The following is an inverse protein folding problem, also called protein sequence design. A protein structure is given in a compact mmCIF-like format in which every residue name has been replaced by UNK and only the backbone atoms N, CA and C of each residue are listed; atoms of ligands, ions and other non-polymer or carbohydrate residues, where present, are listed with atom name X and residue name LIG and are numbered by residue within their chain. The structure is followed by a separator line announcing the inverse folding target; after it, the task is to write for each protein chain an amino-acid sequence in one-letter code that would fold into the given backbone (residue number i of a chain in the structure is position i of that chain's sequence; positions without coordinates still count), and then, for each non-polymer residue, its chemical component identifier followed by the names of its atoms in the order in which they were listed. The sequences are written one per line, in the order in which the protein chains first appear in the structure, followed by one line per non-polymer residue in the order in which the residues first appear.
data_IF_544562813588
#
_entry.id   IF_544562813588
#
_cell.length_a   1.000
_cell.length_b   1.000
_cell.length_c   1.000
_cell.angle_alpha   90.00
_cell.angle_beta   90.00
_cell.angle_gamma   90.00
#
_symmetry.space_group_name_H-M   'P 1'
#
loop_
_entity.id
_entity.type
_entity.pdbx_description
1 polymer ?
#
# COMPACT_ATOMS: atom_id res chain seq x y z
N UNK A 1 13.00 38.68 -10.60
CA UNK A 1 12.21 37.10 -10.37
C UNK A 1 12.60 36.72 -9.25
N UNK A 2 12.36 36.46 -8.01
CA UNK A 2 12.50 34.99 -7.22
C UNK A 2 10.63 34.38 -7.03
N UNK A 3 11.33 33.38 -7.16
CA UNK A 3 10.50 31.95 -6.84
C UNK A 3 10.01 31.92 -6.23
N UNK A 4 8.88 31.62 -5.40
CA UNK A 4 8.33 31.43 -4.09
C UNK A 4 8.89 30.59 -3.25
N UNK A 5 9.27 30.15 -1.95
CA UNK A 5 9.66 29.75 -0.96
C UNK A 5 8.00 28.51 -1.00
N UNK A 6 8.98 26.91 -0.73
CA UNK A 6 7.65 25.73 -0.72
C UNK A 6 6.96 26.51 0.74
N UNK A 7 5.81 26.41 0.35
CA UNK A 7 5.11 26.04 2.02
C UNK A 7 5.49 24.78 2.81
N UNK A 8 6.54 24.96 3.51
CA UNK A 8 6.78 23.78 4.40
C UNK A 8 5.96 24.10 5.99
N UNK A 9 5.09 23.07 6.19
CA UNK A 9 3.59 22.71 7.28
C UNK A 9 4.77 22.94 8.67
N UNK A 10 3.94 23.84 9.62
CA UNK A 10 4.91 24.10 11.05
C UNK A 10 5.38 22.91 11.44
N UNK A 11 6.89 22.91 12.15
CA UNK A 11 7.83 22.30 12.74
C UNK A 11 7.54 21.89 14.43
N UNK A 12 6.05 22.18 14.80
CA UNK A 12 5.85 21.71 15.72
C UNK A 12 4.74 20.28 15.84
N UNK A 13 4.90 19.58 15.19
CA UNK A 13 4.09 18.21 15.22
C UNK A 13 4.80 17.38 15.94
N UNK A 14 6.15 17.23 15.89
CA UNK A 14 7.07 15.80 15.93
C UNK A 14 8.03 16.09 17.40
N UNK A 15 7.45 17.22 18.80
CA UNK A 15 8.23 17.91 19.46
C UNK A 15 7.16 17.46 20.87
N UNK A 16 6.03 17.09 20.65
CA UNK A 16 5.23 16.48 21.39
C UNK A 16 4.92 14.85 21.55
N UNK A 17 5.78 14.27 22.21
CA UNK A 17 5.20 12.73 23.52
C UNK A 17 6.94 12.41 23.65
N UNK A 18 7.28 12.73 24.90
CA UNK A 18 8.57 12.02 25.27
C UNK A 18 7.72 10.88 26.32
N UNK A 19 8.35 9.35 26.44
CA UNK A 19 8.19 8.14 26.99
C UNK A 19 7.21 7.71 26.54
N UNK A 20 7.58 6.23 26.10
CA UNK A 20 7.53 4.66 26.71
C UNK A 20 8.18 3.62 25.63
N UNK A 21 9.37 3.37 25.66
CA UNK A 21 10.21 2.51 25.31
C UNK A 21 9.35 1.28 24.33
N UNK A 22 8.86 1.81 23.28
CA UNK A 22 8.03 0.20 22.81
C UNK A 22 8.37 0.25 21.07
N UNK A 23 9.63 -0.81 21.19
CA UNK A 23 9.97 -1.05 19.69
C UNK A 23 8.98 -1.54 19.28
N UNK A 24 8.98 -1.70 17.79
CA UNK A 24 8.22 -2.11 17.13
C UNK A 24 7.98 -3.48 17.10
N UNK A 25 6.77 -3.88 16.97
CA UNK A 25 6.11 -5.40 17.31
C UNK A 25 5.83 -6.42 16.64
N UNK A 26 5.71 -7.13 16.63
CA UNK A 26 4.99 -8.40 15.45
C UNK A 26 3.02 -7.60 15.50
N UNK A 27 2.65 -7.03 16.46
CA UNK A 27 1.49 -6.41 16.71
C UNK A 27 1.25 -5.31 15.92
N UNK A 28 2.04 -4.24 15.31
CA UNK A 28 2.33 -3.17 14.77
C UNK A 28 2.67 -3.79 12.97
N UNK A 29 2.84 -4.76 12.80
CA UNK A 29 2.86 -5.54 11.55
C UNK A 29 1.46 -5.51 11.52
N UNK A 30 0.78 -6.46 12.47
CA UNK A 30 -0.69 -6.70 12.10
C UNK A 30 -1.17 -5.73 12.10
N UNK A 31 -1.02 -4.81 12.62
CA UNK A 31 -1.74 -3.62 12.75
C UNK A 31 -1.67 -2.56 11.43
N UNK A 32 -0.67 -2.74 10.69
CA UNK A 32 -0.20 -2.11 9.65
C UNK A 32 -1.00 -2.82 8.41
N UNK A 33 -1.19 -3.99 8.26
CA UNK A 33 -1.74 -5.19 7.32
C UNK A 33 -3.38 -4.75 7.27
N UNK A 34 -3.76 -4.84 9.13
CA UNK A 34 -4.97 -4.19 9.15
C UNK A 34 -5.66 -3.15 8.93
N UNK A 35 -5.13 -2.09 9.34
CA UNK A 35 -5.15 -0.82 8.90
C UNK A 35 -5.28 -0.54 7.45
N UNK A 36 -4.11 -1.04 6.84
CA UNK A 36 -4.36 -1.09 5.07
C UNK A 36 -5.69 -1.27 4.63
N UNK A 37 -6.25 -2.75 5.13
CA UNK A 37 -7.49 -3.04 4.89
C UNK A 37 -8.60 -2.08 5.20
N UNK A 38 -8.52 -1.74 6.34
CA UNK A 38 -9.41 -0.50 6.69
C UNK A 38 -9.25 0.35 6.03
N UNK A 39 -8.40 1.35 5.68
CA UNK A 39 -8.30 2.58 5.15
C UNK A 39 -8.83 2.43 3.60
N UNK A 40 -8.72 1.39 2.87
CA UNK A 40 -9.75 0.61 1.85
C UNK A 40 -10.96 1.00 1.83
N UNK A 41 -11.25 -0.04 2.58
CA UNK A 41 -13.20 -0.25 2.67
C UNK A 41 -13.15 1.04 3.35
N UNK A 42 -12.69 2.03 4.19
CA UNK A 42 -14.03 3.16 4.73
C UNK A 42 -13.47 3.75 3.19
N UNK A 43 -12.38 4.25 2.46
CA UNK A 43 -12.53 5.30 1.34
C UNK A 43 -13.03 4.79 0.08
N UNK A 44 -13.15 3.24 0.28
CA UNK A 44 -14.28 2.91 -1.24
C UNK A 44 -15.44 3.08 -1.08
N UNK A 45 -15.99 2.62 0.26
CA UNK A 45 -17.57 2.68 0.70
C UNK A 45 -18.80 2.02 -0.04
N UNK A 46 -18.10 0.87 -0.68
CA UNK A 46 -19.01 0.10 -1.92
C UNK A 46 -19.31 0.83 -2.89
N UNK A 47 -17.79 1.76 -3.36
CA UNK A 47 -18.15 2.18 -4.51
C UNK A 47 -18.94 3.25 -4.78
N UNK A 48 -19.20 3.94 -4.05
CA UNK A 48 -19.53 5.29 -3.85
C UNK A 48 -19.24 6.65 -3.74
N UNK A 49 -17.52 6.12 -3.23
CA UNK A 49 -16.78 7.32 -2.54
C UNK A 49 -15.11 6.61 -3.77
N UNK A 50 -15.41 5.98 -4.53
CA UNK A 50 -13.82 5.52 -4.89
C UNK A 50 -13.58 6.61 -6.24
N UNK A 51 -14.45 7.04 -7.47
CA UNK A 51 -14.76 8.22 -8.36
C UNK A 51 -14.95 8.88 -7.83
N UNK A 52 -15.29 9.42 -6.37
CA UNK A 52 -16.07 10.54 -6.60
C UNK A 52 -14.87 11.96 -6.12
N UNK A 53 -14.14 12.89 -7.21
CA UNK A 53 -13.56 13.52 -7.29
C UNK A 53 -13.35 14.46 -6.34
N UNK A 54 -14.79 14.51 -5.36
CA UNK A 54 -15.06 15.96 -4.57
C UNK A 54 -15.16 15.93 -3.16
N UNK A 55 -14.02 16.42 -2.58
CA UNK A 55 -13.88 15.70 -0.78
C UNK A 55 -14.71 16.49 -0.29
N UNK A 56 -15.43 18.13 -0.19
CA UNK A 56 -16.14 18.44 0.05
C UNK A 56 -17.45 17.82 -0.34
N UNK A 57 -18.10 16.74 -0.89
CA UNK A 57 -19.40 15.74 -1.11
C UNK A 57 -18.95 14.66 -0.26
N UNK A 58 -17.95 14.27 -0.04
CA UNK A 58 -17.55 12.87 0.38
C UNK A 58 -18.12 13.48 2.01
N UNK A 59 -17.22 14.25 2.57
CA UNK A 59 -17.57 14.92 3.86
C UNK A 59 -18.58 15.52 4.51
N UNK A 60 -19.80 15.81 3.21
CA UNK A 60 -21.03 16.24 3.85
C UNK A 60 -21.69 14.67 3.79
N UNK A 61 -21.36 13.90 2.82
CA UNK A 61 -21.81 12.41 2.88
C UNK A 61 -21.62 11.65 4.43
N UNK A 62 -20.42 11.75 4.63
CA UNK A 62 -19.69 11.43 6.01
C UNK A 62 -20.66 11.80 7.04
N UNK A 63 -20.77 12.98 7.21
CA UNK A 63 -21.62 13.85 8.52
C UNK A 63 -22.96 13.38 8.18
N UNK A 64 -23.84 13.26 7.35
CA UNK A 64 -24.95 12.28 7.08
C UNK A 64 -25.07 10.87 7.53
N UNK A 65 -23.99 10.31 7.44
CA UNK A 65 -23.54 8.77 8.55
C UNK A 65 -23.38 8.95 9.93
N UNK A 66 -23.11 10.76 10.14
CA UNK A 66 -22.97 11.10 11.90
C UNK A 66 -21.49 10.53 11.96
N UNK A 67 -20.65 10.95 11.06
CA UNK A 67 -19.34 10.77 11.23
C UNK A 67 -18.76 9.37 11.15
N UNK A 68 -17.18 9.67 11.15
CA UNK A 68 -16.20 8.09 11.24
C UNK A 68 -16.34 7.22 11.95
N UNK A 69 -16.75 7.52 13.26
CA UNK A 69 -17.38 7.02 14.60
C UNK A 69 -18.48 5.63 13.95
N UNK A 70 -19.32 6.19 13.22
CA UNK A 70 -20.36 5.62 12.62
C UNK A 70 -20.38 4.58 11.65
N UNK A 71 -19.20 4.85 10.98
CA UNK A 71 -18.96 3.76 10.42
C UNK A 71 -17.96 2.55 10.87
N UNK A 72 -19.01 1.33 10.31
CA UNK A 72 -18.66 -0.04 10.80
C UNK A 72 -18.23 -0.56 9.23
N UNK A 73 -17.22 -1.24 9.23
CA UNK A 73 -16.77 -2.21 8.07
C UNK A 73 -17.44 -3.88 8.31
N UNK A 74 -17.95 -4.55 7.72
CA UNK A 74 -18.42 -5.31 7.52
C UNK A 74 -19.22 -6.26 6.38
N UNK A 75 -19.14 -7.59 6.20
CA UNK A 75 -19.40 -8.35 5.52
C UNK A 75 -20.99 -8.97 5.76
N UNK A 76 -21.64 -8.76 4.84
CA UNK A 76 -20.99 -9.08 3.07
C UNK A 76 -21.16 -7.64 2.38
N UNK A 77 -21.68 -6.59 3.37
CA UNK A 77 -21.93 -5.03 2.52
C UNK A 77 -20.62 -4.28 2.24
N UNK A 78 -19.25 -4.98 2.94
CA UNK A 78 -18.21 -4.15 2.43
C UNK A 78 -17.01 -5.61 1.76
N UNK A 79 -18.02 -6.40 0.75
CA UNK A 79 -16.93 -7.44 0.64
C UNK A 79 -15.94 -7.35 0.20
N UNK A 80 -14.66 -7.83 0.11
CA UNK A 80 -13.31 -7.96 -0.47
C UNK A 80 -13.01 -9.57 -0.50
N UNK A 81 -12.84 -9.59 -1.55
CA UNK A 81 -12.44 -11.37 -2.00
C UNK A 81 -11.61 -12.02 -1.57
N UNK A 82 -11.08 -12.01 -0.74
CA UNK A 82 -9.55 -11.86 0.46
C UNK A 82 -10.36 -13.63 1.38
N UNK A 83 -10.13 -14.65 0.36
CA UNK A 83 -10.68 -15.83 0.50
C UNK A 83 -9.95 -16.77 1.96
N UNK A 84 -10.58 -16.99 3.40
CA UNK A 84 -9.95 -17.60 4.06
C UNK A 84 -9.12 -18.21 4.76
N UNK A 85 -7.86 -17.21 4.36
CA UNK A 85 -6.49 -17.50 4.69
C UNK A 85 -5.55 -18.29 5.22
N UNK A 86 -5.95 -19.83 4.60
CA UNK A 86 -5.99 -21.21 4.76
C UNK A 86 -4.77 -21.52 4.10
N UNK A 87 -3.74 -22.35 3.80
CA UNK A 87 -2.92 -23.40 2.79
C UNK A 87 -2.11 -22.66 2.44
N UNK A 88 -0.86 -23.54 1.79
CA UNK A 88 -0.21 -23.02 0.64
C UNK A 88 -0.19 -22.19 -0.21
N UNK A 89 0.00 -21.23 -0.70
CA UNK A 89 -0.56 -20.59 -1.74
C UNK A 89 -0.68 -21.39 -3.36
N UNK A 90 -1.22 -22.04 -4.26
CA UNK A 90 -1.47 -22.50 -5.00
C UNK A 90 -1.31 -21.86 -6.27
N UNK A 91 -0.55 -22.22 -7.23
CA UNK A 91 -0.24 -21.09 -8.32
C UNK A 91 -0.58 -21.86 -10.00
N UNK A 92 -1.31 -21.50 -10.50
CA UNK A 92 -1.56 -22.29 -11.87
C UNK A 92 -0.19 -22.48 -12.31
N UNK A 93 -0.61 -23.76 -13.23
CA UNK A 93 0.40 -24.42 -14.16
C UNK A 93 1.60 -23.64 -15.01
N UNK A 94 0.23 -22.57 -15.37
CA UNK A 94 1.18 -21.53 -16.44
C UNK A 94 1.00 -20.31 -15.58
N UNK A 95 1.95 -19.82 -15.52
CA UNK A 95 1.60 -17.90 -14.61
C UNK A 95 2.82 -17.14 -15.28
N UNK A 96 2.91 -17.01 -16.32
CA UNK A 96 4.09 -16.10 -16.87
C UNK A 96 3.14 -14.56 -17.32
N UNK A 97 4.17 -13.83 -17.69
CA UNK A 97 3.29 -12.42 -17.52
C UNK A 97 2.04 -12.51 -18.58
N UNK A 98 1.60 -12.79 -19.33
CA UNK A 98 0.45 -13.01 -20.48
C UNK A 98 -0.76 -13.62 -19.10
N UNK A 99 -0.19 -14.19 -18.95
CA UNK A 99 -1.31 -15.29 -17.98
C UNK A 99 -1.44 -14.23 -16.47
N UNK A 100 -0.40 -13.87 -15.52
CA UNK A 100 -0.62 -12.67 -14.75
C UNK A 100 -1.63 -11.58 -14.95
N UNK A 101 -1.59 -11.25 -16.34
CA UNK A 101 -2.49 -10.03 -17.44
C UNK A 101 -3.93 -10.31 -16.96
N UNK A 102 -4.44 -11.41 -17.55
CA UNK A 102 -5.56 -12.05 -17.53
C UNK A 102 -5.85 -11.96 -15.90
N UNK A 103 -5.39 -12.81 -15.22
CA UNK A 103 -5.72 -13.02 -13.62
C UNK A 103 -5.47 -11.70 -13.02
N UNK A 104 -4.46 -11.10 -13.28
CA UNK A 104 -4.86 -9.00 -12.91
C UNK A 104 -6.07 -8.51 -13.62
N UNK A 105 -6.41 -8.62 -14.69
CA UNK A 105 -7.35 -8.06 -14.89
C UNK A 105 -8.68 -8.60 -14.31
N UNK A 106 -8.33 -9.78 -13.85
CA UNK A 106 -10.00 -10.23 -13.23
C UNK A 106 -10.04 -9.58 -11.70
N UNK A 107 -9.21 -9.11 -11.40
CA UNK A 107 -9.18 -8.73 -10.07
C UNK A 107 -9.84 -6.96 -10.07
N UNK A 108 -9.52 -6.42 -11.46
CA UNK A 108 -9.54 -5.09 -11.71
C UNK A 108 -11.58 -4.93 -10.95
N UNK A 109 -11.73 -3.88 -10.72
CA UNK A 109 -12.75 -3.11 -10.29
C UNK A 109 -13.45 -2.82 -12.03
N UNK A 110 -12.76 -2.20 -12.56
CA UNK A 110 -13.23 -1.20 -13.95
C UNK A 110 -11.91 -1.84 -15.26
N UNK A 111 -11.32 -2.85 -15.24
CA UNK A 111 -10.51 -3.19 -16.32
C UNK A 111 -9.30 -2.90 -16.30
N UNK A 112 -8.74 -2.30 -15.11
CA UNK A 112 -7.07 -1.87 -15.05
C UNK A 112 -7.26 -1.83 -13.57
N UNK A 113 -5.72 -3.18 -13.84
CA UNK A 113 -5.67 -4.18 -12.37
C UNK A 113 -4.72 -3.34 -11.83
N UNK A 114 -4.87 -3.37 -10.32
CA UNK A 114 -3.77 -2.75 -9.31
C UNK A 114 -4.53 -0.76 -9.25
N UNK A 115 -4.96 -0.50 -9.76
CA UNK A 115 -6.17 0.80 -9.66
C UNK A 115 -6.31 1.58 -9.13
N UNK A 116 -7.34 -0.07 -7.98
CA UNK A 116 -8.21 0.88 -6.67
C UNK A 116 -7.22 -0.19 -5.54
N UNK A 117 -8.00 0.39 -4.27
CA UNK A 117 -7.58 0.01 -2.97
C UNK A 117 -8.02 -1.26 -2.61
N UNK A 118 -8.41 -1.75 -3.70
CA UNK A 118 -8.33 -3.76 -2.70
C UNK A 118 -7.57 -4.40 -4.09
N UNK A 119 -7.17 -4.08 -5.46
CA UNK A 119 -6.91 -4.85 -6.00
C UNK A 119 -4.85 -4.78 -6.37
N UNK A 120 -4.28 -3.08 -5.65
CA UNK A 120 -3.34 -2.86 -5.85
C UNK A 120 -2.35 -3.50 -4.60
N UNK A 121 -3.13 -3.31 -3.68
CA UNK A 121 -2.07 -4.81 -2.06
C UNK A 121 -2.59 -6.15 -2.65
N UNK A 122 -3.43 -6.59 -3.55
CA UNK A 122 -3.72 -7.93 -3.87
C UNK A 122 -2.69 -8.30 -4.57
N UNK A 123 -1.76 -7.61 -6.09
CA UNK A 123 -0.91 -8.17 -6.90
C UNK A 123 -0.33 -7.82 -6.09
N UNK A 124 0.23 -7.00 -5.19
CA UNK A 124 1.60 -6.87 -4.50
C UNK A 124 1.75 -8.09 -4.06
N UNK A 125 0.82 -8.36 -3.06
CA UNK A 125 0.78 -9.61 -2.18
C UNK A 125 1.18 -10.89 -2.79
N UNK A 126 0.66 -11.46 -4.13
CA UNK A 126 0.38 -11.95 -5.48
C UNK A 126 2.34 -12.28 -5.55
N UNK A 127 2.41 -11.15 -6.20
CA UNK A 127 4.30 -10.98 -6.36
C UNK A 127 4.68 -11.53 -5.14
N UNK A 128 4.92 -10.60 -4.08
CA UNK A 128 5.70 -11.14 -2.66
C UNK A 128 5.75 -12.54 -2.96
N UNK A 129 4.63 -13.08 -2.47
CA UNK A 129 4.34 -14.66 -2.49
C UNK A 129 4.80 -15.43 -3.31
N UNK A 130 5.09 -15.17 -4.64
CA UNK A 130 5.52 -15.47 -6.01
C UNK A 130 7.37 -15.37 -6.11
N UNK A 131 7.69 -14.16 -6.11
CA UNK A 131 8.88 -13.89 -5.74
C UNK A 131 9.71 -14.65 -4.84
N UNK A 132 9.37 -14.85 -3.64
CA UNK A 132 10.30 -15.31 -2.55
C UNK A 132 11.51 -14.45 -2.02
N UNK A 133 12.76 -14.58 -2.36
CA UNK A 133 13.64 -13.63 -1.94
C UNK A 133 14.40 -13.03 -3.68
N UNK A 134 14.12 -13.43 -4.50
CA UNK A 134 14.38 -13.06 -5.80
C UNK A 134 13.52 -11.66 -6.13
N UNK A 135 14.21 -10.59 -6.31
CA UNK A 135 14.28 -8.80 -6.59
C UNK A 135 13.38 -9.52 -8.06
N UNK A 136 14.45 -9.83 -9.05
CA UNK A 136 13.97 -9.69 -10.50
C UNK A 136 12.61 -10.24 -11.06
N UNK A 137 12.46 -11.60 -9.46
CA UNK A 137 10.96 -11.98 -10.19
C UNK A 137 10.06 -10.94 -9.44
N UNK A 138 10.52 -10.35 -8.41
CA UNK A 138 9.32 -9.33 -7.65
C UNK A 138 8.86 -8.41 -8.61
N UNK A 139 10.14 -8.08 -9.70
CA UNK A 139 9.63 -6.83 -10.38
C UNK A 139 8.99 -7.56 -11.57
N UNK A 140 9.20 -8.55 -11.87
CA UNK A 140 8.66 -9.23 -13.31
C UNK A 140 6.82 -9.40 -13.03
N UNK A 141 6.57 -9.23 -11.40
CA UNK A 141 5.21 -9.98 -10.78
C UNK A 141 4.29 -8.41 -11.03
N UNK A 142 4.91 -7.76 -9.65
CA UNK A 142 4.58 -6.52 -9.24
C UNK A 142 4.71 -5.23 -10.35
N UNK A 143 6.13 -5.15 -10.59
CA UNK A 143 5.92 -3.95 -11.90
C UNK A 143 6.02 -3.80 -13.39
N UNK A 144 6.24 -5.33 -13.75
CA UNK A 144 6.06 -5.45 -15.20
C UNK A 144 4.82 -6.12 -15.64
N UNK A 145 3.72 -5.51 -15.61
CA UNK A 145 2.33 -5.95 -16.47
C UNK A 145 1.48 -4.78 -16.83
N UNK A 146 0.26 -5.31 -17.67
CA UNK A 146 -0.61 -4.36 -17.99
C UNK A 146 -1.52 -3.36 -17.61
N UNK A 147 -1.28 -3.36 -16.15
CA UNK A 147 -2.15 -2.92 -15.07
C UNK A 147 -1.47 -1.66 -15.03
N UNK A 148 -2.17 -0.77 -13.26
CA UNK A 148 -1.38 0.28 -12.70
C UNK A 148 -0.33 -0.02 -12.23
N UNK A 149 0.54 -0.73 -12.93
CA UNK A 149 1.88 -0.97 -12.32
C UNK A 149 2.98 -0.11 -11.40
N UNK A 150 3.04 1.26 -11.37
CA UNK A 150 3.72 1.68 -10.16
C UNK A 150 2.93 1.76 -9.26
N UNK A 151 1.62 1.70 -9.12
CA UNK A 151 0.49 1.37 -7.86
C UNK A 151 0.88 0.15 -7.12
N UNK A 152 0.97 -0.62 -7.34
CA UNK A 152 1.23 -2.06 -7.28
C UNK A 152 2.97 -2.32 -6.96
N UNK A 153 3.58 -2.02 -7.67
CA UNK A 153 5.15 -2.06 -7.19
C UNK A 153 5.24 -1.33 -6.14
N UNK A 154 4.75 -0.12 -5.66
CA UNK A 154 5.51 0.60 -4.74
C UNK A 154 5.10 -0.05 -3.18
N UNK A 155 3.67 -0.72 -3.64
CA UNK A 155 3.57 -1.22 -2.54
C UNK A 155 4.39 -2.41 -2.05
N UNK A 156 4.92 -3.72 -3.06
CA UNK A 156 5.22 -4.79 -3.09
C UNK A 156 6.64 -4.51 -2.98
N UNK A 157 7.46 -3.06 -3.29
CA UNK A 157 8.53 -3.04 -2.84
C UNK A 157 8.95 -2.30 -1.45
N UNK A 158 7.59 -1.62 -0.68
CA UNK A 158 8.37 -1.11 0.45
C UNK A 158 8.05 -2.53 1.27
N UNK A 159 6.95 -3.67 0.91
CA UNK A 159 7.12 -4.31 1.70
C UNK A 159 8.11 -5.64 1.82
N UNK A 160 8.95 -5.70 0.97
CA UNK A 160 9.76 -6.25 0.34
C UNK A 160 11.54 -5.96 1.13
N UNK A 161 11.44 -4.28 0.57
CA UNK A 161 12.29 -3.63 1.58
C UNK A 161 12.39 -3.95 3.26
N UNK A 162 11.19 -3.85 3.86
CA UNK A 162 10.96 -4.31 5.41
C UNK A 162 11.58 -5.66 5.41
N UNK A 163 11.29 -6.79 4.50
CA UNK A 163 11.61 -8.43 4.86
C UNK A 163 12.77 -8.63 4.43
N UNK A 164 13.38 -7.77 3.39
CA UNK A 164 14.81 -8.40 2.58
C UNK A 164 15.77 -7.12 2.55
N UNK A 165 15.32 -5.60 2.83
CA UNK A 165 16.46 -5.07 2.72
C UNK A 165 16.46 -4.58 1.65
N UNK A 166 17.95 -3.88 1.37
CA UNK A 166 18.67 -4.21 -0.52
C UNK A 166 18.69 -5.54 -0.61
N UNK A 167 18.98 -6.79 -0.25
CA UNK A 167 19.41 -8.02 -0.48
C UNK A 167 18.86 -8.04 -1.80
N UNK A 168 19.82 -8.21 -3.11
CA UNK A 168 19.67 -8.97 -3.74
C UNK A 168 19.21 -7.64 -5.10
N UNK A 169 18.87 -6.24 -4.67
CA UNK A 169 18.69 -5.47 -5.57
C UNK A 169 19.91 -4.77 -5.98
N UNK A 170 20.17 -4.72 -7.53
CA UNK A 170 21.42 -4.55 -8.09
C UNK A 170 20.85 -2.58 -7.97
N UNK A 171 22.30 -2.32 -6.98
CA UNK A 171 22.93 -1.11 -6.74
C UNK A 171 22.24 -0.07 -8.24
N UNK A 172 22.19 -0.43 -9.23
CA UNK A 172 21.52 0.76 -10.34
C UNK A 172 19.97 0.81 -9.98
N UNK A 173 19.44 0.46 -9.33
CA UNK A 173 17.99 0.22 -9.22
C UNK A 173 17.67 1.36 -8.18
N UNK A 174 18.45 2.05 -7.20
CA UNK A 174 17.93 3.26 -5.79
C UNK A 174 19.03 4.17 -5.93
N UNK A 175 19.87 3.92 -6.55
CA UNK A 175 21.35 4.34 -6.36
C UNK A 175 21.06 6.15 -6.49
N UNK A 176 20.33 6.21 -7.83
CA UNK A 176 20.05 7.74 -8.02
C UNK A 176 18.76 7.81 -8.09
N UNK A 177 17.50 7.31 -7.38
CA UNK A 177 16.17 7.43 -7.54
C UNK A 177 15.70 8.96 -7.03
N UNK A 178 15.35 9.25 -7.77
CA UNK A 178 14.62 10.60 -7.48
C UNK A 178 14.38 10.78 -5.72
N UNK A 179 14.14 12.06 -5.55
CA UNK A 179 14.06 12.41 -3.87
C UNK A 179 15.20 11.25 -2.45
N UNK A 180 15.87 10.30 -3.04
CA UNK A 180 16.84 9.68 -2.44
C UNK A 180 17.03 9.69 -1.12
N UNK A 181 17.77 11.19 -0.60
CA UNK A 181 17.63 11.36 0.15
C UNK A 181 17.41 11.75 1.42
N UNK A 182 15.89 12.23 0.98
CA UNK A 182 14.41 12.83 1.40
C UNK A 182 14.03 11.38 1.72
N UNK A 183 13.75 10.30 1.25
CA UNK A 183 13.43 9.03 1.61
C UNK A 183 14.02 8.42 2.44
N UNK A 184 15.57 8.46 2.51
CA UNK A 184 16.34 7.72 3.59
C UNK A 184 16.01 8.73 4.88
N UNK A 185 15.87 10.06 4.99
CA UNK A 185 15.66 10.78 6.08
C UNK A 185 14.44 10.01 6.47
N UNK A 186 13.27 9.82 5.83
CA UNK A 186 12.21 9.82 6.35
C UNK A 186 11.59 8.73 7.12
N UNK A 187 12.64 7.96 6.30
CA UNK A 187 13.00 6.54 6.70
C UNK A 187 13.61 6.32 8.04
N UNK A 188 14.69 7.07 8.57
CA UNK A 188 15.31 7.00 9.59
C UNK A 188 14.84 7.92 10.56
N UNK A 189 13.95 8.41 10.25
CA UNK A 189 12.94 10.02 11.07
C UNK A 189 11.50 8.50 11.87
N UNK A 190 10.93 7.98 10.88
CA UNK A 190 10.00 7.18 11.15
C UNK A 190 10.67 5.82 12.14
N UNK A 191 11.86 5.24 11.65
CA UNK A 191 12.30 4.30 12.66
C UNK A 191 12.61 4.97 13.92
N UNK A 192 13.44 6.07 13.92
CA UNK A 192 13.66 6.64 15.67
C UNK A 192 12.12 6.98 16.13
N UNK A 193 11.28 7.45 15.50
CA UNK A 193 9.54 7.35 16.44
C UNK A 193 9.60 6.40 16.70
N UNK A 194 9.42 4.98 15.81
CA UNK A 194 9.03 3.37 16.40
C UNK A 194 10.01 3.11 17.41
N UNK A 195 10.49 3.66 17.80
CA UNK A 195 11.63 3.40 19.00
C UNK A 195 11.27 4.13 20.25
N UNK A 196 10.49 5.46 20.51
CA UNK A 196 9.95 5.97 21.31
C UNK A 196 8.70 5.56 22.38
#
# INVERSE_FOLDING_TARGET
DSLPAPLFVKTGFWERRATMDRSVTEEHYIAAMVLSGVGDAVGYKRGEWEFNKSGPSIHKELQKLGGLKNIKVQLPEWPRGISNGEGPVIWPSTYGPAERDKVYHSFSLSGWAGACGHDAPMIALDALLGAGSDWEELMSRAAFHGGDSDSTAVIACCCWGVLHGFQGVPKGNYCNVEYRHRLELCAKQLYTLSQQ
#
